data_IF_775336247450
#
_entry.id   IF_775336247450
#
_cell.length_a   1.000
_cell.length_b   1.000
_cell.length_c   1.000
_cell.angle_alpha   90.00
_cell.angle_beta   90.00
_cell.angle_gamma   90.00
#
_symmetry.space_group_name_H-M   'P 1'
#
loop_
_entity.id
_entity.type
_entity.pdbx_description
1 polymer ?
#
# COMPACT_ATOMS: atom_id res chain seq x y z
N UNK A 1 35.20 32.17 35.55
CA UNK A 1 34.42 33.26 35.36
C UNK A 1 35.05 33.63 33.88
N UNK A 2 34.14 33.07 32.89
CA UNK A 2 33.68 33.44 31.56
C UNK A 2 32.28 33.27 31.59
N UNK A 3 31.45 34.85 30.92
CA UNK A 3 30.07 34.53 30.89
C UNK A 3 30.05 34.19 29.15
N UNK A 4 28.66 33.68 29.16
CA UNK A 4 27.43 33.64 28.20
C UNK A 4 28.32 34.00 26.58
N UNK A 5 27.92 33.13 25.87
CA UNK A 5 27.34 33.55 24.76
C UNK A 5 26.63 32.97 23.98
N UNK A 6 25.13 33.60 24.35
CA UNK A 6 23.66 33.19 23.83
C UNK A 6 23.87 33.20 22.06
N UNK A 7 23.57 31.55 21.60
CA UNK A 7 23.29 31.95 20.26
C UNK A 7 21.66 32.35 19.90
N UNK A 8 21.75 33.45 19.57
CA UNK A 8 20.49 33.58 19.25
C UNK A 8 19.79 33.12 18.53
N UNK A 9 18.51 32.86 19.33
CA UNK A 9 16.77 32.45 18.83
C UNK A 9 16.65 33.60 17.39
N UNK A 10 17.14 32.87 16.38
CA UNK A 10 16.75 33.05 14.79
C UNK A 10 14.99 33.14 14.74
N UNK A 11 14.27 34.13 15.39
CA UNK A 11 13.16 34.41 15.58
C UNK A 11 12.74 34.96 13.81
N UNK A 12 12.31 33.23 12.96
CA UNK A 12 11.56 33.57 12.09
C UNK A 12 11.05 32.13 11.59
N UNK A 13 9.71 32.09 11.14
CA UNK A 13 8.87 30.91 10.86
C UNK A 13 8.19 29.55 12.03
N UNK A 14 7.39 29.34 11.84
CA UNK A 14 5.74 28.69 13.09
C UNK A 14 6.87 27.69 13.90
N UNK A 15 5.75 27.72 14.84
CA UNK A 15 6.58 26.91 16.00
C UNK A 15 6.73 25.81 15.52
N UNK A 16 7.81 24.98 14.43
CA UNK A 16 7.55 23.49 14.75
C UNK A 16 8.43 22.80 16.08
N UNK A 17 8.02 21.94 15.95
CA UNK A 17 8.90 20.93 16.81
C UNK A 17 9.39 19.86 16.21
N UNK A 18 10.72 20.52 16.08
CA UNK A 18 12.08 19.48 14.89
C UNK A 18 12.32 18.24 16.12
N UNK A 19 12.16 17.41 15.04
CA UNK A 19 12.88 15.91 15.71
C UNK A 19 14.06 16.12 15.74
N UNK A 20 14.90 16.49 14.72
CA UNK A 20 16.16 16.99 14.60
C UNK A 20 16.17 18.41 13.73
N UNK A 21 17.44 18.88 14.68
CA UNK A 21 17.90 20.34 14.69
C UNK A 21 18.30 20.45 12.77
N UNK A 22 18.30 21.70 12.53
CA UNK A 22 19.32 21.69 11.54
C UNK A 22 20.73 21.38 11.69
N UNK A 23 21.38 20.36 10.54
CA UNK A 23 22.41 19.56 10.60
C UNK A 23 22.73 20.30 9.50
N UNK A 24 24.37 20.78 9.79
CA UNK A 24 25.37 20.82 8.51
C UNK A 24 25.88 19.59 8.30
N UNK A 25 25.47 19.10 6.60
CA UNK A 25 25.94 17.79 6.49
C UNK A 25 26.62 17.83 4.57
N UNK A 26 28.01 17.70 4.84
CA UNK A 26 28.66 17.32 3.71
C UNK A 26 28.08 15.74 3.08
N UNK A 27 27.26 15.54 1.79
CA UNK A 27 26.90 14.60 1.49
C UNK A 27 27.57 14.30 -0.17
N UNK A 28 28.36 13.35 -0.39
CA UNK A 28 28.67 12.85 -1.99
C UNK A 28 27.98 11.45 -2.19
N UNK A 29 27.51 11.58 -3.28
CA UNK A 29 26.49 10.54 -4.17
C UNK A 29 26.64 10.30 -5.33
N UNK A 30 27.11 8.82 -5.69
CA UNK A 30 27.83 8.22 -6.67
C UNK A 30 27.10 7.50 -7.20
N UNK A 31 26.57 7.46 -8.42
CA UNK A 31 25.68 6.23 -9.23
C UNK A 31 26.17 6.25 -10.41
N UNK A 32 26.22 4.68 -10.83
CA UNK A 32 26.81 4.35 -11.69
C UNK A 32 25.78 4.45 -12.92
N UNK A 33 25.62 4.71 -14.02
CA UNK A 33 24.46 4.43 -15.21
C UNK A 33 24.33 3.18 -15.73
N UNK A 34 23.47 2.67 -15.89
CA UNK A 34 22.79 1.08 -16.90
C UNK A 34 24.23 0.33 -17.20
N UNK A 35 24.62 1.22 -18.32
CA UNK A 35 25.46 0.64 -18.99
C UNK A 35 27.25 0.71 -18.34
N UNK A 36 27.44 1.44 -17.48
CA UNK A 36 28.54 1.43 -16.51
C UNK A 36 28.28 0.08 -15.26
N UNK A 37 27.53 0.24 -14.70
CA UNK A 37 26.79 -1.22 -14.34
C UNK A 37 26.69 -2.39 -14.55
N UNK A 38 26.60 -2.82 -16.06
CA UNK A 38 26.69 -3.76 -16.37
C UNK A 38 27.97 -3.91 -17.19
N UNK A 39 29.10 -3.14 -16.90
CA UNK A 39 30.69 -3.80 -16.94
C UNK A 39 31.55 -3.72 -15.87
N UNK A 40 30.44 -3.41 -14.88
CA UNK A 40 31.43 -3.50 -13.16
C UNK A 40 32.13 -4.37 -13.06
N UNK A 41 33.08 -4.22 -12.15
CA UNK A 41 33.73 -5.56 -11.66
C UNK A 41 33.03 -6.43 -10.14
N UNK A 42 32.84 -7.43 -10.55
CA UNK A 42 32.31 -8.20 -9.40
C UNK A 42 32.67 -7.80 -7.97
N UNK A 43 31.61 -7.03 -7.14
CA UNK A 43 31.92 -6.64 -5.85
C UNK A 43 32.03 -5.09 -5.58
N UNK A 44 31.84 -4.25 -6.63
CA UNK A 44 32.00 -2.64 -6.51
C UNK A 44 30.61 -2.25 -5.70
N UNK A 45 30.47 -1.07 -5.83
CA UNK A 45 28.98 -0.37 -5.23
C UNK A 45 28.43 0.03 -6.58
N UNK A 46 27.17 -0.27 -6.56
CA UNK A 46 26.45 0.71 -8.01
C UNK A 46 25.62 2.05 -7.54
N UNK A 47 25.50 2.19 -6.53
CA UNK A 47 25.13 3.42 -5.97
C UNK A 47 25.93 3.34 -4.55
N UNK A 48 26.95 4.61 -4.44
CA UNK A 48 27.77 4.77 -3.07
C UNK A 48 27.47 6.42 -2.74
N UNK A 49 27.23 6.34 -1.36
CA UNK A 49 26.95 7.41 -0.62
C UNK A 49 28.12 7.56 0.43
N UNK A 50 29.10 8.79 0.44
CA UNK A 50 29.22 9.06 1.86
C UNK A 50 28.93 10.60 2.12
N UNK A 51 28.67 10.10 3.68
CA UNK A 51 27.88 11.48 4.65
C UNK A 51 28.90 11.33 5.73
N UNK A 52 29.39 12.91 5.67
CA UNK A 52 30.73 13.16 6.72
C UNK A 52 29.14 14.08 7.42
N UNK A 53 29.04 14.08 8.45
CA UNK A 53 27.94 14.51 9.77
C UNK A 53 28.73 14.98 10.62
N UNK A 54 29.09 15.93 11.24
CA UNK A 54 29.51 16.86 11.85
C UNK A 54 29.15 16.17 13.60
N UNK A 55 29.58 16.52 14.67
CA UNK A 55 29.43 15.28 15.89
C UNK A 55 27.92 16.49 16.32
N UNK A 56 26.77 15.97 16.40
CA UNK A 56 25.41 15.45 16.58
C UNK A 56 25.14 15.17 17.56
N UNK A 57 24.14 15.74 18.80
CA UNK A 57 23.81 15.09 19.93
C UNK A 57 22.21 15.26 19.34
N UNK A 58 21.51 14.05 19.59
CA UNK A 58 19.58 14.04 19.35
C UNK A 58 19.21 13.77 20.13
N UNK A 59 18.57 14.57 20.69
CA UNK A 59 17.42 14.19 22.41
C UNK A 59 16.01 14.10 22.03
N UNK A 60 15.39 13.75 22.22
CA UNK A 60 13.89 13.41 21.65
C UNK A 60 13.13 13.25 23.30
N UNK A 61 11.50 13.98 23.70
CA UNK A 61 11.04 13.81 24.13
C UNK A 61 10.25 12.85 24.27
N UNK A 62 9.57 12.51 25.18
CA UNK A 62 8.57 11.48 24.96
C UNK A 62 7.75 11.83 23.81
N UNK A 63 6.80 12.66 23.81
CA UNK A 63 5.71 12.72 22.51
C UNK A 63 6.78 12.80 21.42
N UNK A 64 8.06 13.63 21.24
CA UNK A 64 8.44 13.10 20.26
C UNK A 64 8.86 11.20 19.76
N UNK A 65 9.34 10.50 20.68
CA UNK A 65 9.50 9.30 21.07
C UNK A 65 8.52 8.77 19.97
N UNK A 66 7.31 8.98 20.73
CA UNK A 66 6.01 8.22 20.37
C UNK A 66 5.63 8.25 19.35
N UNK A 67 6.05 9.65 18.61
CA UNK A 67 5.44 10.38 17.27
C UNK A 67 6.49 9.17 15.91
N UNK A 68 7.96 9.50 16.30
CA UNK A 68 8.64 8.80 15.56
C UNK A 68 8.33 7.38 15.69
N UNK A 69 7.99 6.65 16.45
CA UNK A 69 7.54 5.29 15.97
C UNK A 69 6.45 4.98 15.42
N UNK A 70 5.25 6.20 15.87
CA UNK A 70 4.38 5.91 14.72
C UNK A 70 4.69 6.07 12.97
N UNK A 71 5.33 7.12 12.72
CA UNK A 71 5.98 7.51 11.51
C UNK A 71 6.79 6.42 10.78
N UNK A 72 7.52 5.70 12.14
CA UNK A 72 8.51 4.34 11.54
C UNK A 72 7.66 3.64 11.11
N UNK A 73 6.44 2.88 11.74
CA UNK A 73 5.67 1.97 11.74
C UNK A 73 4.53 2.58 10.29
N UNK A 74 4.30 3.67 10.04
CA UNK A 74 3.76 4.30 8.79
C UNK A 74 4.42 4.26 7.69
N UNK A 75 6.13 4.48 7.86
CA UNK A 75 6.35 4.37 6.76
C UNK A 75 6.82 2.44 6.68
N UNK A 76 7.57 1.39 7.54
CA UNK A 76 7.13 0.04 7.01
C UNK A 76 6.11 -0.23 6.70
N UNK A 77 5.09 0.49 6.67
CA UNK A 77 3.49 -0.15 6.26
C UNK A 77 3.93 0.75 4.48
N UNK A 78 3.83 1.62 4.28
CA UNK A 78 4.94 2.53 3.18
C UNK A 78 5.70 1.60 2.29
N UNK A 79 6.41 1.50 2.66
CA UNK A 79 7.72 0.81 2.31
C UNK A 79 7.22 -0.92 1.63
N UNK A 80 6.56 -1.34 2.73
CA UNK A 80 5.83 -3.07 2.57
C UNK A 80 4.88 -2.67 1.36
N UNK A 81 3.70 -1.81 1.60
CA UNK A 81 3.47 -1.58 0.22
C UNK A 81 3.68 -1.37 -0.84
N UNK A 82 5.15 -0.55 -0.69
CA UNK A 82 5.66 -0.48 -2.27
C UNK A 82 6.44 -1.90 -2.64
N UNK A 83 7.14 -2.33 -1.87
CA UNK A 83 7.84 -3.38 -2.01
C UNK A 83 6.25 -4.64 -2.39
N UNK A 84 6.11 -4.87 -3.11
CA UNK A 84 4.18 -5.08 -3.30
C UNK A 84 4.16 -7.10 -3.34
N UNK A 85 3.90 -7.26 -2.42
CA UNK A 85 3.55 -8.55 -2.00
C UNK A 85 3.99 -9.41 -3.33
N UNK A 86 3.81 -9.32 -4.12
CA UNK A 86 3.41 -9.74 -5.39
C UNK A 86 4.69 -9.46 -6.22
N UNK A 87 5.84 -8.62 -6.01
CA UNK A 87 6.91 -8.70 -6.64
C UNK A 87 7.65 -9.89 -7.35
N UNK A 88 7.59 -10.76 -6.59
CA UNK A 88 7.81 -12.20 -7.27
C UNK A 88 7.24 -12.75 -8.28
N UNK A 89 5.83 -12.31 -8.69
CA UNK A 89 4.85 -12.19 -9.77
C UNK A 89 5.58 -11.60 -11.37
N UNK A 90 6.17 -10.67 -10.91
CA UNK A 90 6.26 -9.63 -11.63
C UNK A 90 6.39 -9.85 -13.53
N UNK A 91 6.13 -10.01 -14.42
CA UNK A 91 6.93 -10.47 -15.37
C UNK A 91 7.95 -10.11 -15.84
N UNK A 92 9.21 -11.10 -16.25
CA UNK A 92 10.59 -10.46 -16.48
C UNK A 92 10.30 -9.00 -17.73
N UNK A 93 9.88 -9.31 -18.57
CA UNK A 93 9.87 -8.17 -19.51
C UNK A 93 9.38 -6.95 -19.48
N UNK A 94 9.75 -5.99 -20.10
CA UNK A 94 9.17 -4.30 -19.68
C UNK A 94 7.09 -5.06 -20.13
N UNK A 95 6.48 -3.66 -20.16
CA UNK A 95 5.63 -3.90 -20.35
C UNK A 95 5.12 -3.23 -21.72
N UNK A 96 6.47 -2.37 -22.25
CA UNK A 96 5.97 -2.34 -23.94
C UNK A 96 6.49 -3.42 -24.78
N UNK A 97 7.08 -4.49 -24.29
CA UNK A 97 7.29 -5.75 -24.76
C UNK A 97 5.92 -6.67 -24.98
N UNK A 98 4.88 -6.91 -23.54
CA UNK A 98 4.68 -8.09 -23.04
C UNK A 98 2.97 -7.43 -22.30
N UNK A 99 2.21 -6.16 -23.01
CA UNK A 99 1.63 -5.96 -22.03
C UNK A 99 0.19 -6.51 -21.30
N UNK A 100 -0.27 -7.77 -22.01
CA UNK A 100 -0.96 -8.96 -21.52
C UNK A 100 -0.36 -9.38 -20.38
N UNK A 101 0.94 -9.23 -19.69
CA UNK A 101 1.18 -10.63 -19.27
C UNK A 101 1.34 -9.77 -17.82
N UNK A 102 1.47 -8.01 -18.27
CA UNK A 102 1.22 -7.36 -16.90
C UNK A 102 0.09 -6.92 -16.54
N UNK A 103 -1.12 -6.65 -17.19
CA UNK A 103 -2.48 -6.86 -17.07
C UNK A 103 -2.68 -8.35 -16.63
N UNK A 104 -2.24 -9.06 -16.72
CA UNK A 104 -2.70 -9.97 -15.97
C UNK A 104 -2.05 -10.60 -14.45
N UNK A 105 -0.94 -9.62 -14.35
CA UNK A 105 -0.16 -9.61 -13.17
C UNK A 105 -0.67 -8.65 -12.25
N UNK A 106 -1.52 -7.78 -12.83
CA UNK A 106 -1.98 -6.54 -12.03
C UNK A 106 -3.22 -6.94 -11.67
N UNK A 107 -3.70 -7.47 -11.99
CA UNK A 107 -5.47 -8.04 -12.16
C UNK A 107 -5.02 -9.26 -11.18
N UNK A 108 -4.51 -10.11 -11.03
CA UNK A 108 -4.00 -11.21 -10.11
C UNK A 108 -3.39 -10.70 -8.34
N UNK A 109 -2.63 -9.54 -8.43
CA UNK A 109 -2.03 -8.83 -7.76
C UNK A 109 -3.14 -8.39 -7.00
N UNK A 110 -4.33 -7.30 -7.62
CA UNK A 110 -5.32 -6.62 -7.04
C UNK A 110 -6.68 -7.53 -6.60
N UNK A 111 -6.66 -8.92 -7.65
CA UNK A 111 -7.35 -9.86 -6.81
C UNK A 111 -6.87 -10.65 -5.19
N UNK A 112 -5.95 -10.95 -5.76
CA UNK A 112 -4.83 -11.57 -4.18
C UNK A 112 -4.78 -10.44 -3.19
N UNK A 113 -4.81 -8.77 -3.48
CA UNK A 113 -4.58 -8.07 -2.43
C UNK A 113 -6.26 -7.93 -1.99
N UNK A 114 -7.00 -8.46 -3.35
CA UNK A 114 -8.60 -8.08 -2.60
C UNK A 114 -9.11 -8.91 -1.67
N UNK A 115 -8.67 -10.72 -2.06
CA UNK A 115 -8.45 -11.84 -1.24
C UNK A 115 -7.81 -11.62 0.18
N UNK A 116 -6.56 -10.94 -0.14
CA UNK A 116 -6.55 -10.33 1.35
C UNK A 116 -7.19 -9.83 2.24
N UNK A 117 -7.76 -8.71 1.54
CA UNK A 117 -8.93 -7.57 2.26
C UNK A 117 -10.48 -9.13 2.48
N UNK A 118 -9.99 -10.06 1.99
CA UNK A 118 -11.33 -10.37 2.05
C UNK A 118 -10.51 -12.33 3.41
N UNK A 119 -9.75 -12.06 3.56
CA UNK A 119 -9.16 -12.81 5.13
C UNK A 119 -9.73 -11.57 5.95
N UNK A 120 -10.24 -10.64 5.99
CA UNK A 120 -10.42 -9.47 7.40
C UNK A 120 -12.25 -9.98 6.64
N UNK A 121 -13.01 -10.93 6.31
CA UNK A 121 -13.94 -11.35 6.43
C UNK A 121 -14.49 -11.83 7.75
N UNK A 122 -15.28 -11.93 8.46
CA UNK A 122 -15.65 -12.26 9.77
C UNK A 122 -16.35 -13.52 9.31
N UNK A 123 -15.96 -14.93 10.17
CA UNK A 123 -16.94 -16.33 9.55
C UNK A 123 -18.17 -16.19 9.27
N UNK A 124 -19.30 -15.72 10.07
CA UNK A 124 -19.99 -14.76 10.27
C UNK A 124 -20.54 -14.36 8.45
N UNK A 125 -19.47 -12.98 8.17
CA UNK A 125 -20.57 -12.29 6.62
C UNK A 125 -20.00 -13.23 5.56
N UNK A 126 -19.00 -13.93 5.62
CA UNK A 126 -19.00 -15.04 4.60
C UNK A 126 -20.69 -16.55 4.77
N UNK A 127 -20.90 -16.94 6.14
CA UNK A 127 -22.02 -17.31 6.03
C UNK A 127 -23.60 -16.24 5.27
N UNK A 128 -23.31 -15.46 5.96
CA UNK A 128 -24.47 -14.67 5.28
C UNK A 128 -24.42 -14.46 3.73
N UNK A 129 -23.52 -14.49 3.43
CA UNK A 129 -23.25 -14.09 2.18
C UNK A 129 -23.34 -15.59 1.11
N UNK A 130 -22.88 -17.07 1.41
CA UNK A 130 -23.91 -18.05 1.03
C UNK A 130 -24.97 -18.63 1.18
N UNK A 131 -25.44 -17.64 2.15
CA UNK A 131 -27.13 -17.81 2.48
C UNK A 131 -27.70 -16.78 1.18
N UNK A 132 -27.41 -15.90 0.90
CA UNK A 132 -27.49 -14.56 0.42
C UNK A 132 -27.54 -15.34 -1.16
N UNK A 133 -26.10 -15.80 -1.79
CA UNK A 133 -26.08 -16.06 -2.50
C UNK A 133 -26.86 -17.88 -2.94
N UNK A 134 -27.55 -18.29 -1.93
CA UNK A 134 -28.02 -19.55 -2.52
C UNK A 134 -29.88 -18.96 -2.97
N UNK A 135 -29.76 -17.97 -2.13
CA UNK A 135 -31.06 -17.21 -2.48
C UNK A 135 -31.46 -16.94 -3.89
N UNK A 136 -30.19 -15.97 -4.09
CA UNK A 136 -29.99 -15.26 -5.11
C UNK A 136 -30.24 -16.20 -6.31
N UNK A 137 -29.71 -17.51 -6.73
CA UNK A 137 -29.37 -18.37 -7.01
C UNK A 137 -30.52 -18.60 -7.81
N UNK A 138 -31.22 -19.50 -6.61
CA UNK A 138 -32.79 -19.88 -6.35
C UNK A 138 -33.90 -19.35 -7.24
N UNK A 139 -33.65 -17.74 -6.71
CA UNK A 139 -34.83 -16.51 -7.31
C UNK A 139 -34.50 -16.37 -8.48
N UNK A 140 -32.86 -16.13 -8.92
CA UNK A 140 -32.72 -15.98 -10.25
C UNK A 140 -32.87 -17.15 -11.53
N UNK A 141 -32.61 -18.43 -10.92
CA UNK A 141 -33.16 -19.18 -11.79
C UNK A 141 -35.04 -19.46 -12.06
N UNK A 142 -35.38 -19.34 -11.06
CA UNK A 142 -36.87 -19.62 -11.59
C UNK A 142 -37.16 -18.37 -12.42
N UNK A 143 -36.39 -16.53 -12.35
CA UNK A 143 -36.93 -15.66 -13.97
C UNK A 143 -36.48 -16.33 -14.86
N UNK A 144 -35.03 -16.77 -14.97
CA UNK A 144 -34.78 -17.70 -16.18
C UNK A 144 -35.60 -18.82 -16.63
N UNK A 145 -36.39 -19.57 -15.84
CA UNK A 145 -37.08 -20.76 -16.49
C UNK A 145 -38.57 -20.18 -16.96
N UNK A 146 -39.02 -19.28 -16.53
CA UNK A 146 -39.68 -18.71 -16.66
C UNK A 146 -41.15 -19.33 -15.62
N UNK A 147 -40.46 -19.71 -14.56
CA UNK A 147 -41.27 -20.12 -13.60
C UNK A 147 -42.02 -19.12 -12.41
N UNK A 148 -41.61 -17.70 -12.62
CA UNK A 148 -41.85 -16.70 -12.05
C UNK A 148 -43.15 -15.91 -12.51
N UNK A 149 -44.20 -16.47 -11.94
CA UNK A 149 -45.80 -16.20 -12.19
C UNK A 149 -46.15 -15.06 -11.47
N UNK A 150 -45.32 -14.50 -10.52
CA UNK A 150 -45.89 -13.75 -9.68
C UNK A 150 -45.34 -11.92 -9.47
N UNK A 151 -43.69 -12.77 -10.20
CA UNK A 151 -42.97 -11.41 -10.07
C UNK A 151 -42.13 -10.99 -8.98
N UNK A 152 -42.46 -12.36 -8.10
CA UNK A 152 -41.70 -12.15 -6.75
C UNK A 152 -40.00 -13.18 -6.89
N UNK A 153 -39.79 -13.46 -8.08
CA UNK A 153 -38.48 -13.88 -7.65
C UNK A 153 -37.41 -12.66 -8.56
N UNK A 154 -38.33 -11.68 -9.27
CA UNK A 154 -37.74 -10.64 -10.04
C UNK A 154 -37.28 -9.59 -9.23
N UNK A 155 -38.16 -9.12 -7.78
CA UNK A 155 -38.02 -8.34 -6.68
C UNK A 155 -37.40 -8.90 -5.84
N UNK A 156 -37.47 -9.94 -5.51
CA UNK A 156 -36.20 -10.52 -4.80
C UNK A 156 -34.94 -10.49 -5.36
N UNK A 157 -34.57 -10.66 -6.75
CA UNK A 157 -33.35 -10.49 -7.24
C UNK A 157 -32.66 -8.57 -6.99
N UNK A 158 -33.66 -8.13 -7.82
CA UNK A 158 -33.70 -6.52 -7.14
C UNK A 158 -33.17 -5.91 -5.92
N UNK A 159 -34.15 -6.70 -5.37
CA UNK A 159 -33.32 -6.21 -3.27
C UNK A 159 -32.02 -6.87 -3.23
N UNK A 160 -31.74 -7.90 -3.20
CA UNK A 160 -30.83 -8.56 -2.97
C UNK A 160 -29.80 -7.66 -3.89
N UNK A 161 -29.60 -7.30 -4.89
CA UNK A 161 -28.92 -6.71 -6.05
C UNK A 161 -28.53 -5.28 -4.83
N UNK A 162 -29.79 -4.75 -4.29
CA UNK A 162 -29.51 -3.39 -3.91
C UNK A 162 -28.10 -3.57 -2.17
N UNK A 163 -29.02 -4.97 -1.47
CA UNK A 163 -27.82 -5.16 -0.59
C UNK A 163 -26.82 -5.29 -0.46
N UNK A 164 -25.91 -5.70 -1.42
CA UNK A 164 -25.03 -6.57 -2.48
C UNK A 164 -23.85 -5.30 -2.41
N UNK A 165 -22.58 -4.99 -2.31
CA UNK A 165 -22.01 -4.30 -2.72
C UNK A 165 -21.68 -4.32 -3.91
N UNK A 166 -20.58 -3.44 -4.71
CA UNK A 166 -21.23 -3.75 -5.94
C UNK A 166 -20.17 -4.59 -6.68
N UNK A 167 -19.21 -5.14 -6.37
CA UNK A 167 -18.01 -5.74 -6.08
C UNK A 167 -18.51 -7.19 -6.39
N UNK A 168 -19.19 -7.68 -5.11
CA UNK A 168 -20.14 -8.74 -5.02
C UNK A 168 -21.09 -9.28 -5.29
N UNK A 169 -22.15 -8.07 -5.84
CA UNK A 169 -23.46 -8.51 -6.72
C UNK A 169 -22.67 -8.84 -8.24
N UNK A 170 -21.77 -8.30 -8.36
CA UNK A 170 -21.26 -9.07 -10.01
C UNK A 170 -20.08 -10.52 -9.50
N UNK A 171 -20.41 -10.76 -8.71
CA UNK A 171 -19.92 -12.48 -8.47
C UNK A 171 -21.36 -13.65 -8.16
N UNK A 172 -22.38 -12.85 -8.27
CA UNK A 172 -23.52 -13.97 -7.95
C UNK A 172 -24.07 -14.12 -9.76
N UNK A 173 -24.18 -12.92 -10.79
CA UNK A 173 -24.14 -13.04 -12.20
C UNK A 173 -23.24 -14.13 -12.47
#
# INVERSE_FOLDING_TARGET
>A
WRSTFGVAEAATARAHTFVLCPIDLGASYVQLGGAEAAKRALGAPVQAMSLEVQETVLRLGAAQYQGLMYAAEGLSRATAAGASAFAHLRPVRRPKHCPRRWWRYAFNALRRTALGRKLGIEWRQVQRLSISRRKYIEAHTAVLLGEDKDGEAERTTEQLDGELEYEVALLFR
#
